data_IF_849114651205
#
_entry.id   IF_849114651205
#
_cell.length_a   1.000
_cell.length_b   1.000
_cell.length_c   1.000
_cell.angle_alpha   90.00
_cell.angle_beta   90.00
_cell.angle_gamma   90.00
#
_symmetry.space_group_name_H-M   'P 1'
#
loop_
_entity.id
_entity.type
_entity.pdbx_description
1 polymer ?
#
# COMPACT_ATOMS: atom_id res chain seq x y z
N UNK A 1 -17.98 8.85 9.70
CA UNK A 1 -16.99 7.94 9.16
C UNK A 1 -16.19 7.34 10.20
N UNK A 2 -16.78 6.11 10.28
CA UNK A 2 -16.73 5.22 11.69
C UNK A 2 -15.02 5.23 11.90
N UNK A 3 -14.37 5.10 13.62
CA UNK A 3 -12.82 5.25 13.28
C UNK A 3 -12.55 3.91 13.37
N UNK A 4 -11.25 4.27 12.39
CA UNK A 4 -10.40 3.47 12.05
C UNK A 4 -9.92 2.35 13.35
N UNK A 5 -9.59 1.27 13.32
CA UNK A 5 -9.28 0.40 14.44
C UNK A 5 -8.25 0.27 14.19
N UNK A 6 -7.46 -0.04 15.78
CA UNK A 6 -5.98 0.52 15.37
C UNK A 6 -4.91 0.05 14.34
N UNK A 7 -5.56 -1.32 13.77
CA UNK A 7 -4.85 -1.89 12.41
C UNK A 7 -5.13 -1.94 11.17
N UNK A 8 -6.29 -0.97 10.81
CA UNK A 8 -6.35 -0.37 9.75
C UNK A 8 -5.89 0.71 8.87
N UNK A 9 -5.43 0.45 7.80
CA UNK A 9 -4.52 1.67 7.46
C UNK A 9 -5.83 2.62 6.41
N UNK A 10 -5.82 3.98 6.49
CA UNK A 10 -6.89 4.48 5.67
C UNK A 10 -6.76 4.13 4.21
N UNK A 11 -7.39 4.09 3.64
CA UNK A 11 -7.54 3.74 1.97
C UNK A 11 -6.98 5.32 1.58
N UNK A 12 -5.76 4.57 0.74
CA UNK A 12 -5.13 5.94 -0.40
C UNK A 12 -5.53 6.17 -1.48
N UNK A 13 -6.59 6.95 -2.00
CA UNK A 13 -7.46 7.23 -3.17
C UNK A 13 -7.46 8.68 -3.52
N UNK A 14 -7.72 8.61 -4.52
CA UNK A 14 -7.67 9.81 -4.94
C UNK A 14 -8.92 10.05 -6.72
N UNK A 15 -9.19 11.07 -6.72
CA UNK A 15 -10.19 10.95 -8.13
C UNK A 15 -9.46 11.05 -9.05
N UNK A 16 -10.07 10.19 -9.82
CA UNK A 16 -9.27 9.80 -11.67
C UNK A 16 -8.16 8.84 -11.82
N UNK A 17 -8.15 8.48 -10.67
CA UNK A 17 -7.33 7.26 -10.79
C UNK A 17 -7.46 6.27 -11.68
N UNK A 18 -6.11 5.57 -12.79
CA UNK A 18 -6.54 4.76 -13.65
C UNK A 18 -6.45 3.47 -12.94
N UNK A 19 -5.97 2.96 -12.16
CA UNK A 19 -5.28 1.55 -11.72
C UNK A 19 -5.45 2.11 -10.03
N UNK A 20 -6.30 0.91 -9.45
CA UNK A 20 -6.57 0.54 -8.11
C UNK A 20 -6.01 -0.70 -7.30
N UNK A 21 -5.23 -0.50 -6.07
CA UNK A 21 -4.84 -1.79 -5.74
C UNK A 21 -5.37 -2.53 -4.50
N UNK A 22 -6.27 -3.31 -4.23
CA UNK A 22 -6.38 -3.81 -3.26
C UNK A 22 -6.09 -4.81 -2.90
N UNK A 23 -5.79 -4.86 -1.74
CA UNK A 23 -5.36 -6.00 -0.71
C UNK A 23 -6.26 -6.91 0.36
N UNK A 24 -5.90 -7.80 0.91
CA UNK A 24 -6.72 -8.80 1.43
C UNK A 24 -6.73 -8.15 2.83
N UNK A 25 -5.85 -7.89 3.64
CA UNK A 25 -5.43 -7.32 5.27
C UNK A 25 -4.14 -7.00 4.98
N UNK A 26 -3.86 -5.74 5.80
CA UNK A 26 -2.92 -5.26 6.16
C UNK A 26 -1.68 -6.11 7.14
N UNK A 27 -1.21 -6.93 6.79
CA UNK A 27 -0.10 -7.47 7.52
C UNK A 27 0.64 -6.91 8.95
N UNK A 28 1.07 -7.70 9.52
CA UNK A 28 1.34 -6.96 11.05
C UNK A 28 2.42 -6.00 11.11
N UNK A 29 3.28 -6.11 10.51
CA UNK A 29 4.22 -4.89 9.95
C UNK A 29 3.62 -3.35 9.71
N UNK A 30 2.77 -3.94 8.43
CA UNK A 30 1.99 -2.98 7.57
C UNK A 30 1.14 -2.38 8.16
N UNK A 31 0.48 -2.70 9.52
CA UNK A 31 -0.25 -2.13 10.42
C UNK A 31 0.61 -1.04 11.28
N UNK A 32 1.70 -1.82 12.17
CA UNK A 32 2.68 -1.20 12.73
C UNK A 32 3.24 -0.22 12.05
N UNK A 33 3.56 -0.02 10.82
CA UNK A 33 4.18 1.05 10.17
C UNK A 33 3.20 1.98 9.72
N UNK A 34 1.76 1.57 9.80
CA UNK A 34 0.70 2.33 8.88
C UNK A 34 1.42 2.59 6.98
N UNK A 35 2.08 1.72 6.72
CA UNK A 35 2.78 1.79 5.57
C UNK A 35 1.63 0.39 4.60
N UNK A 36 1.43 0.42 3.65
CA UNK A 36 0.52 -0.58 2.57
C UNK A 36 2.08 -1.46 2.40
N UNK A 37 2.16 -2.75 2.26
CA UNK A 37 3.24 -3.69 1.82
C UNK A 37 4.36 -3.38 2.14
N UNK A 38 4.91 -2.97 3.44
CA UNK A 38 5.79 -2.57 4.02
C UNK A 38 6.36 -4.03 4.79
N UNK A 39 5.92 -5.09 4.51
CA UNK A 39 6.88 -6.17 4.96
C UNK A 39 8.44 -6.74 3.85
N UNK A 40 9.57 -6.40 4.23
CA UNK A 40 10.95 -6.56 3.29
C UNK A 40 10.54 -7.65 2.01
N UNK A 41 10.05 -8.84 2.89
CA UNK A 41 9.66 -9.80 1.42
C UNK A 41 8.46 -9.54 0.81
N UNK A 42 7.93 -8.33 0.96
CA UNK A 42 6.86 -8.03 -0.31
C UNK A 42 7.24 -7.94 -1.64
N UNK A 43 7.13 -8.06 -2.70
CA UNK A 43 7.15 -7.33 -3.98
C UNK A 43 6.77 -6.13 -4.64
N UNK A 44 5.74 -5.80 -3.97
CA UNK A 44 4.43 -4.93 -4.35
C UNK A 44 5.25 -3.66 -4.97
N UNK A 45 6.16 -3.18 -3.83
CA UNK A 45 6.43 -1.53 -4.82
C UNK A 45 7.50 -1.81 -6.19
N UNK A 46 8.31 -3.10 -5.55
CA UNK A 46 9.48 -3.73 -7.02
C UNK A 46 8.63 -3.61 -8.17
N UNK A 47 7.37 -4.72 -7.65
CA UNK A 47 6.66 -5.15 -9.07
C UNK A 47 5.79 -3.70 -9.42
N UNK A 48 5.54 -3.40 -8.79
CA UNK A 48 4.81 -1.86 -10.02
C UNK A 48 5.51 -1.27 -10.61
N UNK A 49 7.00 -1.00 -10.53
CA UNK A 49 7.90 -0.62 -10.49
C UNK A 49 8.29 -0.87 -12.13
N UNK A 50 9.03 -2.31 -11.63
CA UNK A 50 9.35 -3.46 -12.80
C UNK A 50 8.70 -3.08 -14.08
N UNK A 51 7.33 -3.25 -13.65
CA UNK A 51 5.84 -2.99 -14.78
C UNK A 51 6.07 -1.67 -15.45
N UNK A 52 6.29 -0.92 -15.01
CA UNK A 52 6.55 0.89 -15.61
C UNK A 52 5.55 1.03 -15.20
N UNK A 53 4.59 0.78 -14.18
CA UNK A 53 3.43 1.54 -13.84
C UNK A 53 3.80 2.61 -13.06
N UNK A 54 4.64 2.64 -12.55
CA UNK A 54 5.45 4.19 -11.35
C UNK A 54 7.11 4.51 -11.89
N UNK A 55 7.00 5.93 -12.59
CA UNK A 55 8.37 6.14 -13.04
C UNK A 55 9.77 6.03 -11.78
N UNK A 56 9.33 5.60 -10.84
CA UNK A 56 10.60 5.31 -9.95
C UNK A 56 9.86 4.13 -8.92
N UNK A 57 10.91 3.53 -7.95
CA UNK A 57 10.65 2.81 -7.19
C UNK A 57 10.03 3.63 -6.11
N UNK A 58 9.02 3.00 -5.41
CA UNK A 58 8.83 3.93 -4.10
C UNK A 58 9.45 3.16 -3.15
N UNK A 59 9.01 3.57 -1.35
CA UNK A 59 9.41 2.29 -0.50
C UNK A 59 8.30 2.58 0.26
N UNK A 60 7.69 1.64 1.31
CA UNK A 60 6.12 2.09 2.14
C UNK A 60 6.43 2.96 2.51
N UNK A 61 5.11 4.14 3.04
CA UNK A 61 5.25 5.29 3.84
C UNK A 61 3.32 5.10 4.29
#
# INVERSE_FOLDING_TARGET
MAPAKAHVLPDQLAANLKVWFVGTAAGPRSAAERAYYAHPGNRFWRAVHEAGITPRQFAPH
#
